data_IF_235126199397
#
_entry.id   IF_235126199397
#
_cell.length_a   1.000
_cell.length_b   1.000
_cell.length_c   1.000
_cell.angle_alpha   90.00
_cell.angle_beta   90.00
_cell.angle_gamma   90.00
#
_symmetry.space_group_name_H-M   'P 1'
#
loop_
_entity.id
_entity.type
_entity.pdbx_description
1 polymer ?
#
# COMPACT_ATOMS: atom_id res chain seq x y z
N UNK A 1 15.84 -3.21 -1.04
CA UNK A 1 14.20 -2.98 -1.96
C UNK A 1 13.86 -2.34 -2.83
N UNK A 2 14.72 -1.59 -3.62
CA UNK A 2 14.39 -0.95 -4.60
C UNK A 2 13.66 -0.61 -5.97
N UNK A 3 13.77 -2.08 -6.59
CA UNK A 3 13.43 -2.52 -7.66
C UNK A 3 12.06 -3.52 -7.42
N UNK A 4 11.09 -2.75 -6.23
CA UNK A 4 9.73 -3.65 -6.16
C UNK A 4 8.93 -2.81 -7.22
N UNK A 5 8.12 -2.97 -7.88
CA UNK A 5 7.50 -2.53 -8.80
C UNK A 5 6.31 -2.57 -8.25
N UNK A 6 5.11 -1.86 -8.93
CA UNK A 6 4.01 -1.62 -8.72
C UNK A 6 3.11 -2.22 -9.24
N UNK A 7 2.14 -3.95 -8.39
CA UNK A 7 0.80 -4.60 -9.18
C UNK A 7 -0.04 -3.54 -9.11
N UNK A 8 -0.38 -3.77 -10.53
CA UNK A 8 -1.10 -3.54 -11.10
C UNK A 8 -2.88 -4.39 -11.65
N UNK A 9 -2.72 -5.46 -10.41
CA UNK A 9 -4.16 -5.60 -10.20
C UNK A 9 -4.05 -6.43 -8.45
N UNK A 10 -5.00 -6.60 -7.69
CA UNK A 10 -4.85 -7.61 -7.23
C UNK A 10 -4.20 -9.10 -6.79
N UNK A 11 -4.42 -9.56 -8.23
CA UNK A 11 -4.20 -11.09 -8.36
C UNK A 11 -2.22 -11.14 -8.38
N UNK A 12 -1.72 -10.43 -9.09
CA UNK A 12 -0.68 -10.15 -8.57
C UNK A 12 0.14 -9.33 -7.73
N UNK A 13 -0.70 -8.42 -6.84
CA UNK A 13 -0.08 -7.90 -5.72
C UNK A 13 0.16 -9.36 -4.66
N UNK A 14 1.80 -9.49 -4.15
CA UNK A 14 2.35 -10.32 -3.13
C UNK A 14 2.68 -9.78 -2.22
N UNK A 15 2.76 -8.35 -1.91
CA UNK A 15 3.48 -7.59 -0.87
C UNK A 15 2.48 -6.68 -0.32
N UNK A 16 2.67 -6.20 0.72
CA UNK A 16 1.97 -5.19 1.63
C UNK A 16 3.48 -4.21 1.72
N UNK A 17 3.52 -2.73 1.30
CA UNK A 17 4.20 -1.58 2.46
C UNK A 17 3.44 -1.25 3.62
N UNK A 18 4.25 -1.47 4.68
CA UNK A 18 3.64 -0.54 6.30
C UNK A 18 5.05 0.08 6.99
N UNK A 19 4.05 0.76 7.74
CA UNK A 19 5.15 1.63 8.19
C UNK A 19 5.02 1.09 10.08
N UNK A 20 6.31 1.08 10.61
CA UNK A 20 6.59 0.63 12.08
C UNK A 20 7.67 1.22 12.54
N UNK A 21 7.45 1.89 13.75
CA UNK A 21 9.07 2.68 14.24
C UNK A 21 9.03 3.73 13.66
N UNK A 22 8.19 4.77 12.72
CA UNK A 22 8.57 5.30 11.62
C UNK A 22 9.79 5.10 10.54
N UNK A 23 10.03 3.84 10.64
CA UNK A 23 10.10 2.86 8.94
C UNK A 23 9.62 2.55 8.24
N UNK A 24 9.90 2.37 6.96
CA UNK A 24 8.89 1.66 5.63
C UNK A 24 9.50 -0.26 6.13
N UNK A 25 8.41 -1.41 6.05
CA UNK A 25 8.73 -2.49 5.39
C UNK A 25 7.50 -3.32 4.60
N UNK A 26 8.78 -4.20 4.05
CA UNK A 26 7.46 -4.98 3.37
C UNK A 26 7.47 -5.97 4.06
N UNK A 27 5.63 -6.81 3.34
CA UNK A 27 5.40 -8.13 4.29
C UNK A 27 4.88 -8.82 3.31
N UNK A 28 4.83 -10.20 2.98
CA UNK A 28 4.52 -10.96 1.81
C UNK A 28 2.79 -11.32 2.30
N UNK A 29 1.90 -11.04 1.54
CA UNK A 29 0.62 -11.18 1.88
C UNK A 29 0.01 -12.49 1.51
N UNK A 30 1.16 -13.68 1.12
CA UNK A 30 0.89 -14.74 0.42
C UNK A 30 1.66 -15.51 0.37
N UNK A 31 1.82 -17.01 -0.17
CA UNK A 31 2.95 -17.54 -0.47
C UNK A 31 3.58 -17.04 -1.43
N UNK A 32 4.94 -16.66 -1.77
CA UNK A 32 5.08 -16.21 -3.28
C UNK A 32 6.14 -17.39 -3.90
N UNK A 33 5.37 -18.12 -4.78
CA UNK A 33 6.40 -19.24 -5.32
C UNK A 33 7.99 -18.84 -6.02
N UNK A 34 8.60 -19.69 -5.80
CA UNK A 34 9.96 -19.53 -6.63
C UNK A 34 10.01 -19.11 -7.95
N UNK A 35 10.90 -17.84 -8.18
CA UNK A 35 10.63 -17.08 -9.70
C UNK A 35 9.56 -16.34 -9.87
N UNK A 36 8.64 -15.88 -8.61
CA UNK A 36 7.73 -15.16 -8.73
C UNK A 36 8.48 -13.23 -8.55
N UNK A 37 7.93 -12.60 -9.54
CA UNK A 37 7.92 -10.82 -9.08
C UNK A 37 7.34 -10.73 -7.96
N UNK A 38 8.11 -9.68 -7.02
CA UNK A 38 7.69 -9.25 -5.63
C UNK A 38 7.16 -7.78 -6.13
N UNK A 39 5.97 -7.59 -5.89
CA UNK A 39 5.07 -6.72 -6.27
C UNK A 39 4.10 -5.92 -5.51
N UNK A 40 3.96 -4.50 -4.97
CA UNK A 40 3.29 -4.04 -4.18
C UNK A 40 2.52 -2.79 -4.63
N UNK A 41 1.86 -2.34 -3.96
CA UNK A 41 0.29 -1.56 -4.17
C UNK A 41 0.96 -0.16 -3.59
N UNK A 42 1.79 0.79 -4.44
CA UNK A 42 1.67 2.33 -4.29
C UNK A 42 0.78 3.07 -3.91
N UNK A 43 0.02 2.89 -3.51
CA UNK A 43 -1.16 3.77 -2.83
C UNK A 43 -2.11 4.84 -4.83
N UNK A 44 -3.17 5.38 -3.94
CA UNK A 44 -3.97 5.39 -4.84
C UNK A 44 -3.62 6.54 -6.17
N UNK A 45 -2.72 7.69 -5.65
CA UNK A 45 -1.69 8.69 -6.33
C UNK A 45 -1.15 8.20 -7.37
N UNK A 46 -0.46 7.47 -6.62
CA UNK A 46 0.34 6.73 -8.30
C UNK A 46 -0.15 5.97 -9.14
N UNK A 47 -1.35 4.95 -8.84
CA UNK A 47 -2.67 4.24 -9.66
C UNK A 47 -2.45 5.05 -10.66
N UNK A 48 -3.06 6.46 -10.28
CA UNK A 48 -3.84 7.07 -11.50
C UNK A 48 -2.69 7.19 -12.97
N UNK A 49 -1.30 7.70 -12.36
CA UNK A 49 0.14 8.07 -13.56
C UNK A 49 0.41 6.60 -13.97
N UNK A 50 0.08 5.11 -13.11
CA UNK A 50 0.24 4.33 -13.98
C UNK A 50 -0.89 3.58 -14.71
N UNK A 51 -2.08 4.32 -14.56
CA UNK A 51 -2.78 3.95 -15.19
C UNK A 51 -3.66 2.45 -14.80
N UNK A 52 -3.76 2.43 -13.41
CA UNK A 52 -4.10 1.30 -13.01
C UNK A 52 -5.54 1.50 -12.41
N UNK A 53 -6.82 0.94 -12.74
CA UNK A 53 -7.83 0.94 -12.54
C UNK A 53 -8.29 0.46 -11.49
N UNK A 54 -8.55 1.13 -10.13
CA UNK A 54 -8.79 1.01 -8.97
C UNK A 54 -10.24 0.16 -8.49
N UNK A 55 -11.23 0.58 -9.64
CA UNK A 55 -12.16 -0.04 -8.71
C UNK A 55 -11.99 -1.56 -9.54
N UNK A 56 -11.14 -1.89 -10.67
CA UNK A 56 -10.69 -3.53 -10.98
C UNK A 56 -10.00 -3.86 -9.66
N UNK A 57 -9.14 -3.10 -9.42
CA UNK A 57 -7.98 -3.58 -8.79
C UNK A 57 -8.55 -3.62 -7.20
N UNK A 58 -9.85 -2.85 -7.21
CA UNK A 58 -10.41 -3.46 -5.17
C UNK A 58 -11.58 -4.13 -5.52
N UNK A 59 -11.87 -4.51 -6.79
CA UNK A 59 -13.03 -5.68 -6.90
C UNK A 59 -13.37 -7.15 -6.07
N UNK A 60 -12.59 -7.56 -5.82
CA UNK A 60 -12.73 -8.79 -4.90
C UNK A 60 -13.57 -8.02 -3.48
N UNK A 61 -14.25 -8.59 -2.95
CA UNK A 61 -14.95 -8.13 -1.81
C UNK A 61 -14.23 -8.48 -0.58
N UNK A 62 -14.14 -7.44 0.63
CA UNK A 62 -12.95 -7.13 1.35
C UNK A 62 -11.38 -6.84 0.95
N UNK A 63 -11.15 -6.77 0.06
CA UNK A 63 -9.57 -6.86 -0.50
C UNK A 63 -9.16 -5.49 -0.16
N UNK A 64 -10.03 -4.45 -0.66
CA UNK A 64 -9.68 -2.91 -0.46
C UNK A 64 -9.54 -2.83 0.96
N UNK A 65 -10.00 -3.11 2.24
CA UNK A 65 -10.26 -3.03 3.08
C UNK A 65 -8.74 -3.38 3.98
N UNK A 66 -8.58 -4.90 3.56
CA UNK A 66 -7.36 -5.48 3.99
C UNK A 66 -5.80 -5.25 3.41
N UNK A 67 -5.58 -5.23 1.64
CA UNK A 67 -4.53 -4.84 0.73
C UNK A 67 -4.71 -3.72 -0.06
N UNK A 68 -5.93 -3.16 -0.40
CA UNK A 68 -6.37 -2.73 -1.66
C UNK A 68 -6.17 -1.06 -1.31
N UNK A 69 -6.34 -0.24 -2.50
CA UNK A 69 -6.24 1.17 -2.14
C UNK A 69 -7.62 1.70 -1.72
N UNK A 70 -7.43 2.72 -0.37
CA UNK A 70 -8.74 3.18 -0.40
C UNK A 70 -9.33 4.36 -1.22
N UNK A 71 -11.21 4.35 -1.05
CA UNK A 71 -11.44 4.76 -2.60
C UNK A 71 -11.18 6.38 -2.93
N UNK A 72 -10.94 6.86 -4.10
CA UNK A 72 -10.80 8.12 -4.41
C UNK A 72 -11.59 8.75 -4.08
N UNK A 73 -11.72 9.74 -2.54
CA UNK A 73 -12.48 10.97 -2.64
C UNK A 73 -13.26 11.49 -4.21
N UNK A 74 -14.71 10.97 -4.30
CA UNK A 74 -15.33 11.99 -5.50
C UNK A 74 -14.65 13.57 -5.40
N UNK A 75 -14.34 13.90 -6.74
CA UNK A 75 -14.20 15.43 -6.90
C UNK A 75 -15.74 16.26 -6.85
N UNK A 76 -16.02 17.19 -5.46
CA UNK A 76 -17.33 17.67 -5.56
C UNK A 76 -17.36 18.28 -6.84
N UNK A 77 -18.52 17.86 -7.86
CA UNK A 77 -18.83 18.76 -8.80
C UNK A 77 -20.01 19.92 -8.16
N UNK A 78 -19.92 21.14 -8.24
CA UNK A 78 -20.24 22.55 -8.18
C UNK A 78 -20.85 22.43 -9.62
N UNK A 79 -21.66 23.04 -9.46
CA UNK A 79 -22.68 23.73 -10.86
C UNK A 79 -23.64 23.40 -11.79
N UNK A 80 -24.89 23.37 -11.43
CA UNK A 80 -25.88 23.87 -12.38
C UNK A 80 -26.50 23.13 -13.59
N UNK A 81 -27.69 22.76 -12.94
CA UNK A 81 -29.38 23.08 -14.15
C UNK A 81 -30.51 23.66 -13.55
N UNK A 82 -30.14 25.05 -13.38
CA UNK A 82 -31.69 25.72 -14.26
C UNK A 82 -31.78 25.22 -15.26
N UNK A 83 -33.45 24.90 -15.38
CA UNK A 83 -34.63 25.72 -15.60
C UNK A 83 -35.64 24.69 -16.39
N UNK A 84 -37.03 24.67 -15.99
CA UNK A 84 -37.94 25.43 -15.74
C UNK A 84 -39.25 24.59 -15.14
N UNK A 85 -40.40 25.73 -14.67
CA UNK A 85 -41.73 25.72 -14.59
C UNK A 85 -42.53 24.39 -14.73
N UNK A 86 -44.02 24.30 -14.28
CA UNK A 86 -44.61 24.72 -13.58
C UNK A 86 -45.45 24.49 -12.65
N UNK A 87 -45.82 24.74 -11.80
CA UNK A 87 -47.59 25.24 -11.21
C UNK A 87 -48.39 23.94 -10.90
N UNK A 88 -49.18 23.80 -9.65
CA UNK A 88 -49.83 24.71 -9.06
C UNK A 88 -50.32 23.94 -8.06
N UNK A 89 -50.51 23.95 -6.69
CA UNK A 89 -51.84 23.82 -5.48
C UNK A 89 -52.15 22.91 -5.28
N UNK A 90 -51.59 22.16 -3.74
CA UNK A 90 -52.21 22.81 -2.66
C UNK A 90 -51.77 21.62 -1.66
N UNK A 91 -51.56 22.25 -0.25
CA UNK A 91 -51.82 23.04 0.99
C UNK A 91 -52.69 21.98 1.81
N UNK A 92 -51.89 21.47 2.85
CA UNK A 92 -52.23 21.75 4.24
C UNK A 92 -51.15 21.45 4.90
N UNK A 93 -51.55 21.90 6.44
CA UNK A 93 -50.54 22.56 7.26
C UNK A 93 -50.35 21.26 8.54
N UNK A 94 -49.32 21.27 9.06
CA UNK A 94 -49.43 21.67 10.32
C UNK A 94 -47.94 20.91 11.36
N UNK A 95 -47.01 21.99 11.14
CA UNK A 95 -46.85 22.66 12.96
C UNK A 95 -45.99 21.38 13.35
N UNK A 96 -44.62 21.46 13.96
CA UNK A 96 -44.04 21.94 15.22
C UNK A 96 -42.46 22.20 14.95
N UNK A 97 -42.06 22.98 15.47
CA UNK A 97 -40.32 23.55 15.71
C UNK A 97 -40.20 24.37 16.98
N UNK A 98 -38.62 23.95 17.43
CA UNK A 98 -38.17 24.74 18.31
C UNK A 98 -38.64 24.37 20.18
N UNK A 99 -37.55 24.18 20.35
CA UNK A 99 -35.54 24.86 20.17
C UNK A 99 -35.35 23.79 21.88
N UNK A 100 -34.15 23.92 21.85
CA UNK A 100 -33.03 24.05 23.12
C UNK A 100 -31.38 23.40 22.57
N UNK A 101 -30.91 23.97 21.92
CA UNK A 101 -29.31 24.66 22.78
C UNK A 101 -28.25 23.03 22.91
N UNK A 102 -27.31 22.85 22.60
CA UNK A 102 -25.70 22.56 22.85
C UNK A 102 -25.53 22.75 24.25
N UNK A 103 -24.19 22.19 24.63
CA UNK A 103 -22.85 21.58 23.98
C UNK A 103 -22.27 20.17 24.29
N UNK A 104 -21.25 19.85 23.32
CA UNK A 104 -20.06 19.93 23.64
C UNK A 104 -19.63 19.07 22.89
N UNK A 105 -18.28 18.74 21.70
CA UNK A 105 -17.29 17.97 20.51
C UNK A 105 -16.41 17.46 21.87
N UNK A 106 -15.76 16.28 21.49
CA UNK A 106 -14.51 15.63 20.75
C UNK A 106 -14.65 14.39 19.99
N UNK A 107 -14.03 15.08 18.55
CA UNK A 107 -12.98 13.92 18.24
C UNK A 107 -13.50 12.68 17.42
N UNK A 108 -13.48 12.59 16.16
CA UNK A 108 -13.46 11.39 15.47
C UNK A 108 -12.33 11.53 15.14
N UNK A 109 -10.96 10.79 15.49
CA UNK A 109 -9.71 10.29 14.92
C UNK A 109 -9.93 9.13 14.14
N UNK A 110 -9.43 10.07 12.57
CA UNK A 110 -9.04 8.95 11.67
C UNK A 110 -8.20 8.15 11.92
N UNK A 111 -8.48 6.65 12.25
CA UNK A 111 -7.86 5.20 12.61
C UNK A 111 -7.06 4.92 11.01
N UNK A 112 -6.24 4.83 10.42
CA UNK A 112 -6.18 4.07 9.43
C UNK A 112 -6.19 2.49 9.88
N UNK A 113 -6.62 1.94 8.38
CA UNK A 113 -6.91 0.32 8.47
C UNK A 113 -5.92 -0.24 9.09
N UNK A 114 -6.24 -0.42 10.42
CA UNK A 114 -5.24 -2.02 10.65
C UNK A 114 -4.88 -3.02 10.13
N UNK A 115 -3.82 -3.26 9.69
CA UNK A 115 -3.68 -4.56 9.15
C UNK A 115 -2.30 -5.22 10.03
N UNK A 116 -2.31 -4.96 11.33
CA UNK A 116 -1.45 -5.42 12.62
C UNK A 116 -1.40 -7.47 12.98
N UNK A 117 -2.94 -7.67 11.96
CA UNK A 117 -2.89 -9.00 12.70
C UNK A 117 -2.46 -10.27 11.96
N UNK A 118 -1.92 -11.11 12.29
CA UNK A 118 -1.76 -12.47 12.18
C UNK A 118 -3.12 -12.98 11.36
N UNK A 119 -2.69 -13.44 10.25
CA UNK A 119 -3.94 -13.75 9.23
C UNK A 119 -3.98 -15.83 10.29
N UNK A 120 -5.48 -15.66 10.26
CA UNK A 120 -5.82 -17.08 10.74
C UNK A 120 -5.61 -17.18 12.64
N UNK A 121 -5.37 -15.97 13.17
CA UNK A 121 -5.47 -16.25 15.02
C UNK A 121 -6.09 -15.30 15.34
N UNK A 122 -5.84 -13.52 14.37
CA UNK A 122 -5.79 -12.49 14.90
C UNK A 122 -5.21 -12.05 15.94
N UNK A 123 -4.02 -12.25 15.98
CA UNK A 123 -2.78 -11.73 16.79
C UNK A 123 -2.06 -10.24 16.35
N UNK A 124 -1.85 -10.06 17.32
CA UNK A 124 -0.61 -8.85 16.66
C UNK A 124 0.63 -9.18 16.41
N UNK A 125 1.10 -9.51 15.20
CA UNK A 125 2.15 -9.62 14.72
C UNK A 125 2.94 -8.83 14.22
N UNK A 126 4.16 -8.30 14.70
CA UNK A 126 5.12 -7.47 14.70
C UNK A 126 6.45 -8.16 14.83
N UNK A 127 6.56 -9.20 15.88
CA UNK A 127 7.93 -9.81 15.81
C UNK A 127 7.64 -11.38 16.27
N UNK A 128 6.40 -11.64 17.02
CA UNK A 128 5.99 -12.90 17.22
C UNK A 128 4.46 -12.83 16.87
N UNK A 129 4.21 -14.54 16.78
CA UNK A 129 2.78 -14.76 16.77
C UNK A 129 2.88 -16.23 17.85
N UNK A 130 1.71 -16.02 19.09
CA UNK A 130 1.79 -17.21 19.46
C UNK A 130 1.63 -18.83 18.80
N UNK A 131 0.85 -18.57 18.03
CA UNK A 131 0.54 -19.85 17.19
C UNK A 131 1.28 -20.21 15.92
N UNK A 132 1.93 -18.66 15.27
CA UNK A 132 2.87 -19.35 14.21
C UNK A 132 4.12 -19.10 14.35
N UNK A 133 5.12 -18.57 15.49
CA UNK A 133 5.94 -17.95 15.89
C UNK A 133 6.36 -16.87 15.47
N UNK A 134 7.98 -16.61 15.41
CA UNK A 134 8.48 -15.23 15.01
C UNK A 134 8.47 -15.06 13.21
N UNK A 135 8.33 -13.88 13.30
CA UNK A 135 8.32 -13.44 11.92
C UNK A 135 9.43 -13.87 11.23
N UNK A 136 9.43 -14.34 10.16
CA UNK A 136 10.94 -14.59 9.25
C UNK A 136 10.85 -13.55 8.81
N UNK A 137 12.36 -12.80 9.19
CA UNK A 137 12.85 -11.42 8.36
C UNK A 137 13.94 -12.10 7.70
N UNK A 138 14.22 -11.10 6.43
CA UNK A 138 15.34 -11.26 5.51
C UNK A 138 15.88 -10.37 5.57
N UNK A 139 17.25 -10.24 6.04
CA UNK A 139 17.83 -9.13 6.40
C UNK A 139 18.53 -8.52 4.79
N UNK A 140 18.63 -7.30 4.45
CA UNK A 140 19.29 -7.20 3.56
C UNK A 140 20.99 -7.21 3.35
N UNK A 141 21.70 -7.75 2.48
CA UNK A 141 22.98 -8.10 2.21
C UNK A 141 24.03 -7.11 2.68
N UNK A 142 24.63 -7.19 3.77
CA UNK A 142 25.78 -6.45 3.98
C UNK A 142 26.88 -5.25 2.88
N UNK A 143 26.56 -4.05 2.27
CA UNK A 143 27.35 -3.71 1.56
C UNK A 143 28.66 -2.88 2.11
N UNK A 144 29.86 -3.05 2.00
CA UNK A 144 30.98 -2.51 2.48
C UNK A 144 30.97 -1.07 1.83
N UNK A 145 31.97 -0.14 2.42
CA UNK A 145 31.99 0.95 2.15
C UNK A 145 32.84 1.25 0.96
N UNK A 146 33.12 0.59 0.75
CA UNK A 146 33.85 0.25 -0.75
C UNK A 146 33.76 -1.28 -1.62
N UNK A 147 32.82 -0.87 -2.58
CA UNK A 147 32.46 -1.96 -2.90
C UNK A 147 33.55 -2.39 -4.07
N UNK A 148 33.81 -3.62 -4.30
CA UNK A 148 34.52 -4.12 -4.94
C UNK A 148 33.73 -4.66 -6.55
N UNK A 149 32.48 -3.73 -6.91
CA UNK A 149 31.90 -4.02 -7.93
C UNK A 149 32.21 -2.14 -8.41
N UNK A 150 32.13 -2.22 -10.01
CA UNK A 150 32.39 -0.58 -10.60
C UNK A 150 31.20 0.54 -9.64
N UNK A 151 31.79 1.63 -10.20
CA UNK A 151 30.67 2.52 -9.99
C UNK A 151 29.21 2.85 -10.36
N UNK A 152 28.90 2.08 -11.77
CA UNK A 152 28.02 2.20 -12.43
C UNK A 152 27.03 1.38 -11.67
N UNK A 153 27.12 0.23 -10.58
CA UNK A 153 26.71 -1.03 -9.96
C UNK A 153 25.50 0.36 -8.93
N UNK A 154 24.46 -0.01 -8.84
CA UNK A 154 24.00 0.78 -7.78
C UNK A 154 23.85 -0.23 -6.68
N UNK A 155 24.44 1.04 -5.60
CA UNK A 155 24.35 0.26 -4.05
C UNK A 155 22.66 -1.23 -4.10
N UNK A 156 22.16 0.04 -4.31
CA UNK A 156 20.76 -0.80 -4.14
C UNK A 156 20.54 -2.19 -4.71
N UNK A 157 21.62 -2.54 -5.55
CA UNK A 157 21.77 -4.22 -6.16
C UNK A 157 22.53 -5.26 -5.43
N UNK A 158 23.28 -4.68 -4.44
CA UNK A 158 24.05 -5.00 -3.95
C UNK A 158 23.84 -5.45 -2.68
N UNK A 159 22.45 -4.74 -2.19
CA UNK A 159 21.70 -5.05 -0.93
C UNK A 159 21.01 -6.35 -1.09
N UNK A 160 20.32 -6.67 -2.15
CA UNK A 160 19.59 -7.82 -2.59
C UNK A 160 19.85 -8.80 -1.57
N UNK A 161 19.46 -9.64 -1.10
CA UNK A 161 19.95 -11.05 -0.22
C UNK A 161 19.70 -12.23 -1.18
N UNK A 162 20.36 -12.34 -1.82
CA UNK A 162 21.00 -13.25 -3.03
C UNK A 162 20.31 -14.75 -2.68
N UNK A 163 20.66 -15.31 -1.56
CA UNK A 163 20.02 -16.66 -1.25
C UNK A 163 18.31 -16.70 -1.59
N UNK A 164 17.86 -15.36 -1.18
CA UNK A 164 16.13 -15.58 -1.19
C UNK A 164 15.33 -14.70 -2.21
N UNK A 165 16.27 -13.63 -2.74
CA UNK A 165 16.02 -13.08 -3.77
C UNK A 165 17.15 -12.46 -5.20
N UNK A 166 16.52 -12.26 -6.66
CA UNK A 166 17.67 -11.87 -7.02
C UNK A 166 16.65 -10.67 -8.12
N UNK A 167 17.69 -10.22 -8.71
CA UNK A 167 17.39 -9.31 -9.78
C UNK A 167 16.68 -9.24 -11.50
N UNK A 168 16.18 -9.31 -12.31
CA UNK A 168 15.31 -9.74 -13.31
C UNK A 168 14.42 -8.63 -14.29
N UNK A 169 14.72 -8.58 -15.29
CA UNK A 169 13.69 -7.85 -16.11
C UNK A 169 12.29 -8.04 -15.49
N UNK A 170 11.91 -6.85 -15.42
CA UNK A 170 10.16 -7.00 -14.78
C UNK A 170 9.07 -7.57 -15.78
N UNK A 171 8.38 -8.43 -15.26
CA UNK A 171 6.99 -8.87 -16.09
C UNK A 171 6.31 -7.38 -16.13
N UNK A 172 6.45 -6.35 -15.92
CA UNK A 172 5.60 -5.22 -16.49
C UNK A 172 6.63 -4.89 -17.41
N UNK A 173 5.71 -4.49 -18.40
CA UNK A 173 6.39 -3.82 -19.43
C UNK A 173 6.58 -2.13 -19.32
N UNK A 174 7.34 -1.77 -19.76
CA UNK A 174 8.04 -0.24 -19.40
C UNK A 174 8.78 -0.28 -18.12
N UNK A 175 8.73 -1.00 -16.96
CA UNK A 175 9.13 -1.14 -15.41
C UNK A 175 10.60 -1.27 -15.42
N UNK A 176 11.13 -1.99 -16.70
CA UNK A 176 12.51 -1.92 -16.44
C UNK A 176 12.97 -3.20 -15.55
N UNK A 177 13.62 -3.25 -14.23
CA UNK A 177 13.89 -4.40 -13.42
C UNK A 177 12.93 -4.56 -11.95
N UNK A 178 13.21 -5.79 -12.04
CA UNK A 178 11.87 -6.22 -11.02
C UNK A 178 12.87 -7.15 -9.83
N UNK A 179 12.58 -7.23 -8.72
CA UNK A 179 13.27 -8.44 -7.93
C UNK A 179 11.90 -9.72 -8.15
N UNK A 180 12.63 -10.68 -7.56
CA UNK A 180 11.97 -12.35 -8.02
C UNK A 180 12.50 -13.10 -7.03
N UNK A 181 11.83 -13.55 -6.05
CA UNK A 181 11.73 -14.86 -5.48
C UNK A 181 13.10 -15.97 -5.72
N UNK A 182 14.22 -16.26 -5.00
CA UNK A 182 14.82 -17.48 -5.90
C UNK A 182 14.41 -18.55 -5.04
N UNK A 183 13.50 -18.92 -3.74
CA UNK A 183 12.82 -19.69 -3.08
C UNK A 183 11.35 -19.75 -2.71
N UNK A 184 10.49 -20.36 -2.19
CA UNK A 184 9.19 -20.58 -2.38
C UNK A 184 9.23 -19.49 -0.98
N UNK A 185 8.63 -18.29 -0.99
CA UNK A 185 8.71 -17.59 0.65
C UNK A 185 6.99 -17.82 1.03
N UNK A 186 6.99 -18.31 2.33
CA UNK A 186 5.80 -18.21 2.80
C UNK A 186 5.30 -16.67 2.89
N UNK A 187 3.85 -17.28 3.49
CA UNK A 187 3.07 -15.33 3.60
C UNK A 187 3.82 -15.17 4.85
N UNK A 188 3.79 -13.81 5.42
CA UNK A 188 4.28 -13.00 6.62
C UNK A 188 5.75 -12.85 6.11
N UNK A 189 6.78 -13.19 5.20
CA UNK A 189 8.14 -12.93 5.66
C UNK A 189 8.15 -11.54 5.20
N UNK A 190 9.02 -10.44 6.22
CA UNK A 190 9.32 -9.69 6.65
C UNK A 190 10.72 -8.78 5.49
N UNK A 191 10.81 -7.97 4.80
CA UNK A 191 12.27 -7.54 3.83
C UNK A 191 11.82 -5.73 4.89
N UNK A 192 13.20 -5.04 4.74
CA UNK A 192 13.45 -3.54 4.86
C UNK A 192 14.54 -3.77 6.59
N UNK A 193 14.18 -2.98 6.93
CA UNK A 193 13.63 -1.48 6.54
C UNK A 193 14.30 -1.10 5.15
N UNK A 194 13.22 -0.10 4.45
CA UNK A 194 13.27 0.62 3.28
C UNK A 194 14.41 1.34 3.48
N UNK A 195 15.60 1.34 2.69
CA UNK A 195 16.74 2.60 2.86
C UNK A 195 16.60 3.71 1.22
N UNK A 196 16.31 4.97 1.92
CA UNK A 196 16.21 5.79 0.89
C UNK A 196 16.83 7.37 1.38
N UNK A 197 16.63 8.68 0.88
CA UNK A 197 16.63 9.88 1.12
C UNK A 197 15.51 10.31 1.81
N UNK A 198 15.82 10.99 2.75
CA UNK A 198 13.97 11.92 3.35
C UNK A 198 14.42 12.97 2.87
N UNK A 199 12.90 13.69 1.82
CA UNK A 199 12.95 14.34 1.19
C UNK A 199 11.27 14.98 1.61
N UNK A 200 10.79 16.05 1.48
CA UNK A 200 9.93 16.51 1.32
C UNK A 200 9.17 16.62 -0.04
N UNK A 201 9.82 16.35 -1.32
CA UNK A 201 9.13 16.25 -2.35
C UNK A 201 9.08 15.21 -2.61
N UNK A 202 7.94 14.99 -3.86
CA UNK A 202 7.92 13.75 -4.70
C UNK A 202 8.65 13.47 -5.69
N UNK A 203 9.68 13.55 -6.26
CA UNK A 203 10.70 13.65 -7.18
C UNK A 203 10.87 12.10 -8.29
N UNK A 204 10.01 10.84 -7.39
CA UNK A 204 10.29 9.46 -8.25
C UNK A 204 8.78 8.21 -7.79
N UNK A 205 8.35 8.25 -8.47
CA UNK A 205 7.73 6.72 -8.59
C UNK A 205 8.31 6.13 -7.27
N UNK A 206 9.79 5.80 -6.67
CA UNK A 206 10.31 5.15 -5.37
C UNK A 206 9.93 5.60 -3.94
N UNK A 207 9.09 7.07 -4.03
CA UNK A 207 8.54 7.65 -2.74
C UNK A 207 7.84 7.33 -2.34
N UNK A 208 8.16 6.99 -1.01
CA UNK A 208 7.07 6.11 0.19
C UNK A 208 6.73 7.83 1.30
N UNK A 209 5.41 7.81 1.35
CA UNK A 209 5.03 8.72 2.59
C UNK A 209 5.14 8.06 3.59
N UNK A 210 5.72 8.64 4.63
CA UNK A 210 6.18 8.31 5.99
C UNK A 210 5.42 9.55 7.00
N UNK A 211 4.66 8.53 7.98
CA UNK A 211 3.90 9.43 8.87
C UNK A 211 4.82 9.49 10.52
#
# INVERSE_FOLDING_TARGET
MRYVNCARNWREQNLLAYQYQRQLYYRTIKIIPRFTELLVFYGSEFANTLHINLSKYNAPPGYAQKFGAPPAKKPKQDLQNEKQEIQKSSKFEKTEEKLNNSPDVPENSKSEPNSENCDGCTDFVYEYCAIHGPLLVIPDNKVPTKSPFPAYVPRAALTIPHVFLHIAPSIIPGAGLGIFSTLTLPRGVRFGPYCGVRTQNVDSMYCWQVM
#
